data_IF_979767136017
#
_entry.id   IF_979767136017
#
_cell.length_a   1.000
_cell.length_b   1.000
_cell.length_c   1.000
_cell.angle_alpha   90.00
_cell.angle_beta   90.00
_cell.angle_gamma   90.00
#
_symmetry.space_group_name_H-M   'P 1'
#
loop_
_entity.id
_entity.type
_entity.pdbx_description
1 polymer ?
#
# COMPACT_ATOMS: atom_id res chain seq x y z
N UNK A 1 4.25 34.27 18.92
CA UNK A 1 4.91 33.57 17.55
C UNK A 1 6.21 33.09 18.18
N UNK A 2 7.42 33.95 18.78
CA UNK A 2 8.70 33.39 18.94
C UNK A 2 8.85 31.77 20.06
N UNK A 3 7.51 31.82 20.66
CA UNK A 3 8.05 30.33 21.95
C UNK A 3 7.83 28.85 21.07
N UNK A 4 6.85 29.09 20.16
CA UNK A 4 6.71 28.00 19.43
C UNK A 4 8.02 27.51 18.66
N UNK A 5 8.56 28.62 17.86
CA UNK A 5 9.84 27.88 16.66
C UNK A 5 11.24 27.50 18.17
N UNK A 6 11.32 27.78 19.35
CA UNK A 6 12.40 27.29 20.27
C UNK A 6 11.97 25.93 20.39
N UNK A 7 10.54 25.82 20.64
CA UNK A 7 10.47 24.03 20.67
C UNK A 7 10.95 23.43 19.88
N UNK A 8 10.58 24.07 18.38
CA UNK A 8 10.96 23.08 17.15
C UNK A 8 12.18 22.82 17.05
N UNK A 9 13.17 24.54 17.40
CA UNK A 9 14.53 24.28 17.28
C UNK A 9 15.54 23.10 18.45
N UNK A 10 14.64 23.50 19.62
CA UNK A 10 15.23 22.33 20.66
C UNK A 10 14.90 20.86 20.43
N UNK A 11 13.73 20.41 19.74
CA UNK A 11 13.07 19.05 19.64
C UNK A 11 13.92 18.73 18.31
N UNK A 12 14.40 19.73 17.04
CA UNK A 12 15.26 19.26 16.02
C UNK A 12 17.02 18.91 16.72
N UNK A 13 17.54 19.54 17.41
CA UNK A 13 18.80 20.06 17.95
C UNK A 13 19.08 18.78 18.55
N UNK A 14 18.30 18.04 19.60
CA UNK A 14 18.21 16.77 20.66
C UNK A 14 18.13 15.41 19.50
N UNK A 15 17.01 15.44 18.31
CA UNK A 15 16.65 14.43 17.38
C UNK A 15 18.30 14.21 16.65
N UNK A 16 19.16 15.31 16.60
CA UNK A 16 20.81 15.40 16.00
C UNK A 16 21.53 14.67 16.54
N UNK A 17 21.25 15.02 17.92
CA UNK A 17 22.23 14.88 19.13
C UNK A 17 21.71 13.16 19.16
N UNK A 18 20.86 12.66 19.28
CA UNK A 18 20.70 11.45 19.09
C UNK A 18 20.78 10.81 17.74
N UNK A 19 20.90 11.31 16.77
CA UNK A 19 20.79 10.86 15.43
C UNK A 19 23.24 10.54 15.53
N UNK A 20 23.85 11.64 15.71
CA UNK A 20 24.87 11.27 16.25
C UNK A 20 25.52 10.52 16.79
N UNK A 21 24.95 10.71 18.15
CA UNK A 21 25.55 9.65 19.06
C UNK A 21 25.30 7.66 18.64
N UNK A 22 24.31 7.36 17.79
CA UNK A 22 23.97 6.60 16.69
C UNK A 22 24.74 5.92 15.97
N UNK A 23 25.57 7.20 15.12
CA UNK A 23 26.48 7.16 13.93
C UNK A 23 28.14 7.16 14.72
N UNK A 24 27.95 7.45 16.29
CA UNK A 24 29.61 6.97 16.47
C UNK A 24 29.79 6.07 17.18
N UNK A 25 28.28 5.56 17.66
CA UNK A 25 28.43 3.83 18.21
C UNK A 25 28.33 3.00 16.89
N UNK A 26 28.41 3.45 15.93
CA UNK A 26 28.61 2.28 14.43
C UNK A 26 29.99 2.65 13.67
N UNK A 27 30.83 2.74 14.61
CA UNK A 27 32.56 3.18 13.80
C UNK A 27 33.40 2.00 14.61
N UNK A 28 33.39 0.83 14.86
CA UNK A 28 33.80 0.01 15.33
C UNK A 28 34.02 -1.63 14.37
N UNK A 29 34.74 -1.49 13.08
CA UNK A 29 35.37 -2.62 12.51
C UNK A 29 36.05 -2.12 11.39
N UNK A 30 37.31 -2.22 11.45
CA UNK A 30 38.16 -2.03 9.87
C UNK A 30 38.64 -3.52 9.61
N UNK A 31 38.24 -4.19 8.70
CA UNK A 31 38.90 -4.73 7.84
C UNK A 31 39.38 -4.47 6.43
N UNK A 32 41.17 -4.95 6.35
CA UNK A 32 41.83 -4.45 4.71
C UNK A 32 40.64 -5.38 3.97
N UNK A 33 40.17 -4.59 2.85
CA UNK A 33 40.29 -5.30 1.52
C UNK A 33 41.93 -5.10 0.85
N UNK A 34 42.03 -5.98 -0.06
CA UNK A 34 43.55 -5.94 -1.02
C UNK A 34 42.81 -5.48 -2.63
N UNK A 35 43.43 -4.64 -3.29
CA UNK A 35 42.85 -4.31 -4.80
C UNK A 35 42.48 -5.66 -5.36
N UNK A 36 41.41 -5.63 -6.30
CA UNK A 36 41.27 -6.59 -7.18
C UNK A 36 41.21 -5.91 -8.70
N UNK A 37 42.43 -7.03 -9.49
CA UNK A 37 42.63 -6.26 -10.98
C UNK A 37 41.30 -7.00 -11.91
N UNK A 38 41.17 -5.14 -12.29
CA UNK A 38 40.30 -5.16 -13.94
C UNK A 38 40.77 -5.84 -14.82
N UNK A 39 40.33 -7.59 -14.87
CA UNK A 39 40.78 -8.27 -16.20
C UNK A 39 39.92 -8.14 -17.28
N UNK A 40 40.24 -7.67 -18.70
CA UNK A 40 39.09 -7.05 -19.46
C UNK A 40 39.09 -8.05 -20.36
N UNK A 41 37.96 -9.43 -20.69
CA UNK A 41 37.82 -10.56 -21.01
C UNK A 41 37.51 -10.22 -22.97
N UNK A 42 37.85 -10.91 -23.86
CA UNK A 42 37.96 -10.74 -25.27
C UNK A 42 36.76 -11.22 -25.73
N UNK A 43 35.94 -10.44 -26.72
CA UNK A 43 34.79 -11.30 -27.75
C UNK A 43 35.65 -11.95 -28.41
N UNK A 44 34.75 -13.49 -28.18
CA UNK A 44 35.06 -14.24 -28.46
C UNK A 44 33.89 -15.23 -29.93
N UNK A 45 34.25 -15.58 -30.98
CA UNK A 45 33.73 -16.20 -32.04
C UNK A 45 32.59 -16.80 -32.31
N UNK A 46 31.34 -16.59 -32.52
CA UNK A 46 30.61 -17.56 -33.17
C UNK A 46 30.66 -18.70 -33.82
N UNK A 47 30.96 -19.59 -33.03
CA UNK A 47 31.07 -20.86 -33.87
C UNK A 47 29.66 -21.74 -34.32
N UNK A 48 29.37 -21.90 -35.84
CA UNK A 48 28.19 -22.31 -36.18
C UNK A 48 28.50 -23.75 -36.41
N UNK A 49 27.44 -24.14 -35.72
CA UNK A 49 27.21 -25.66 -35.90
C UNK A 49 25.95 -25.89 -35.94
N UNK A 50 25.13 -26.71 -37.04
CA UNK A 50 24.23 -26.66 -37.39
C UNK A 50 23.18 -27.61 -37.09
N UNK A 51 22.38 -27.38 -35.98
CA UNK A 51 21.25 -28.34 -35.40
C UNK A 51 19.69 -27.44 -36.26
N UNK A 52 19.07 -27.88 -36.97
CA UNK A 52 17.61 -27.36 -37.29
C UNK A 52 16.81 -27.08 -36.39
N UNK A 53 17.01 -25.98 -35.49
CA UNK A 53 15.49 -25.39 -34.94
C UNK A 53 14.49 -25.84 -35.65
N UNK A 54 13.48 -26.39 -34.98
CA UNK A 54 11.91 -25.85 -35.61
C UNK A 54 11.77 -24.70 -35.77
N UNK A 55 11.10 -23.92 -36.75
CA UNK A 55 10.53 -22.61 -36.66
C UNK A 55 9.51 -22.69 -36.15
N UNK A 56 9.15 -22.75 -34.95
CA UNK A 56 7.84 -22.87 -34.27
C UNK A 56 6.57 -20.99 -34.22
N UNK A 57 6.56 -21.21 -35.40
CA UNK A 57 5.53 -20.20 -35.89
C UNK A 57 4.59 -20.12 -34.47
N UNK A 58 4.98 -19.01 -33.23
CA UNK A 58 4.09 -18.62 -32.85
C UNK A 58 4.64 -18.79 -31.07
N UNK A 59 6.08 -18.69 -30.89
CA UNK A 59 7.17 -18.52 -30.31
C UNK A 59 6.75 -16.75 -29.18
N UNK A 60 6.16 -17.13 -27.92
CA UNK A 60 6.43 -15.80 -27.69
C UNK A 60 7.47 -15.23 -27.05
N UNK A 61 7.73 -14.10 -27.19
CA UNK A 61 9.06 -13.70 -26.56
C UNK A 61 8.91 -13.57 -24.97
N UNK A 62 7.84 -13.23 -24.37
CA UNK A 62 7.17 -13.13 -22.82
C UNK A 62 6.25 -13.66 -22.63
N UNK A 63 6.33 -15.15 -21.31
CA UNK A 63 5.00 -15.33 -21.23
C UNK A 63 4.83 -14.80 -19.95
N UNK A 64 3.19 -14.37 -19.62
CA UNK A 64 2.43 -13.81 -18.18
C UNK A 64 1.75 -14.64 -17.94
N UNK A 65 2.03 -15.16 -16.44
CA UNK A 65 0.97 -15.96 -15.92
C UNK A 65 0.24 -15.01 -15.02
N UNK A 66 -1.20 -15.48 -15.03
CA UNK A 66 -2.07 -15.22 -14.34
C UNK A 66 -2.55 -13.49 -15.44
N UNK A 67 -4.18 -13.05 -15.84
CA UNK A 67 -4.62 -11.79 -16.25
C UNK A 67 -5.37 -11.16 -15.34
N UNK A 68 -4.66 -11.10 -14.21
CA UNK A 68 -5.23 -9.97 -13.07
C UNK A 68 -4.38 -8.77 -13.29
N UNK A 69 -4.70 -7.70 -12.80
CA UNK A 69 -4.26 -6.08 -12.75
C UNK A 69 -2.81 -6.02 -13.20
N UNK A 70 -1.89 -6.45 -12.32
CA UNK A 70 -0.45 -6.19 -12.84
C UNK A 70 -0.20 -7.23 -14.45
N UNK A 71 -0.92 -8.51 -14.74
CA UNK A 71 -0.12 -9.22 -15.62
C UNK A 71 -1.10 -8.30 -16.86
N UNK A 72 -2.63 -8.02 -17.03
CA UNK A 72 -2.71 -7.53 -17.84
C UNK A 72 -2.24 -6.02 -18.48
N UNK A 73 -1.82 -5.32 -17.07
CA UNK A 73 -1.25 -3.89 -17.69
C UNK A 73 -0.18 -4.22 -17.87
N UNK A 74 0.71 -4.94 -17.89
CA UNK A 74 1.92 -5.68 -17.88
C UNK A 74 2.09 -6.04 -19.41
N UNK A 75 1.05 -6.65 -20.19
CA UNK A 75 0.84 -7.51 -21.37
C UNK A 75 0.50 -5.94 -22.30
N UNK A 76 0.07 -5.13 -21.82
CA UNK A 76 -0.53 -3.52 -22.48
C UNK A 76 1.03 -3.18 -22.68
N UNK A 77 1.51 -3.10 -21.69
CA UNK A 77 2.54 -2.81 -22.01
C UNK A 77 3.81 -3.06 -23.14
N UNK A 78 4.40 -3.83 -22.48
CA UNK A 78 5.26 -5.01 -23.27
C UNK A 78 4.43 -5.02 -24.95
N UNK A 79 3.43 -5.42 -25.29
CA UNK A 79 2.36 -5.25 -26.40
C UNK A 79 2.67 -3.78 -27.11
N UNK A 80 3.02 -3.13 -27.05
CA UNK A 80 3.07 -1.55 -27.42
C UNK A 80 4.71 -1.72 -27.35
N UNK A 81 5.25 -2.24 -26.54
CA UNK A 81 6.42 -2.21 -26.85
C UNK A 81 7.09 -2.89 -28.09
N UNK A 82 6.00 -4.04 -28.54
CA UNK A 82 6.42 -4.37 -29.68
C UNK A 82 6.81 -6.07 -29.29
N UNK A 83 6.61 -6.60 -28.69
CA UNK A 83 6.72 -8.00 -27.99
C UNK A 83 5.68 -8.97 -27.97
N UNK A 84 6.08 -10.20 -28.35
CA UNK A 84 5.10 -10.75 -28.79
C UNK A 84 4.44 -11.64 -27.14
N UNK A 85 3.70 -11.60 -26.37
CA UNK A 85 2.95 -11.38 -25.54
C UNK A 85 1.94 -12.85 -24.85
N UNK A 86 1.92 -13.62 -24.95
CA UNK A 86 1.32 -14.73 -24.71
C UNK A 86 1.01 -14.71 -22.76
N UNK A 87 -0.31 -14.05 -22.70
CA UNK A 87 -0.92 -14.17 -21.24
C UNK A 87 -1.87 -15.68 -20.82
N UNK A 88 -1.46 -16.33 -20.06
CA UNK A 88 -2.29 -17.41 -19.39
C UNK A 88 -2.80 -17.49 -18.34
N UNK A 89 -3.85 -17.28 -18.53
CA UNK A 89 -5.49 -16.82 -16.89
C UNK A 89 -5.73 -18.09 -16.66
N UNK A 90 -5.92 -18.66 -15.75
CA UNK A 90 -6.99 -19.70 -15.11
C UNK A 90 -8.42 -19.68 -15.70
N UNK A 91 -9.23 -18.09 -15.25
CA UNK A 91 -10.53 -18.02 -15.59
C UNK A 91 -10.48 -16.36 -16.19
N UNK A 92 -11.13 -16.67 -17.37
CA UNK A 92 -11.07 -15.52 -18.30
C UNK A 92 -12.34 -14.31 -18.25
N UNK A 93 -13.35 -15.59 -17.40
CA UNK A 93 -14.84 -14.58 -16.82
C UNK A 93 -14.68 -13.66 -16.09
N UNK A 94 -15.59 -12.91 -15.57
CA UNK A 94 -15.72 -11.56 -14.92
C UNK A 94 -15.15 -11.98 -13.01
N UNK A 95 -14.00 -12.11 -12.53
CA UNK A 95 -14.27 -12.47 -11.00
C UNK A 95 -14.63 -11.57 -9.91
N UNK A 96 -16.00 -11.97 -9.89
CA UNK A 96 -16.35 -12.27 -8.42
C UNK A 96 -15.55 -11.83 -7.21
N UNK A 97 -14.64 -10.65 -6.74
CA UNK A 97 -14.23 -10.54 -5.44
C UNK A 97 -14.28 -9.48 -4.84
N UNK A 98 -14.08 -9.26 -3.55
CA UNK A 98 -14.03 -8.20 -2.66
C UNK A 98 -12.68 -7.24 -2.66
N UNK A 99 -11.70 -7.75 -3.48
CA UNK A 99 -10.87 -7.08 -3.48
C UNK A 99 -9.61 -6.48 -4.53
N UNK A 100 -9.11 -4.98 -4.42
CA UNK A 100 -8.49 -4.24 -5.52
C UNK A 100 -9.60 -3.53 -6.12
N UNK A 101 -10.41 -3.55 -5.17
CA UNK A 101 -12.26 -2.31 -5.96
C UNK A 101 -11.57 -1.15 -5.36
N UNK A 102 -10.38 -0.22 -4.73
CA UNK A 102 -10.25 0.76 -5.02
C UNK A 102 -8.74 1.58 -5.17
N UNK A 103 -8.41 2.02 -5.66
CA UNK A 103 -7.73 2.62 -6.68
C UNK A 103 -7.01 4.15 -5.84
N UNK A 104 -6.23 3.87 -5.48
CA UNK A 104 -5.08 5.53 -4.75
C UNK A 104 -4.73 6.26 -6.37
N UNK A 105 -4.99 7.28 -5.25
CA UNK A 105 -4.26 8.66 -6.50
C UNK A 105 -3.15 8.25 -7.28
N UNK A 106 -2.31 7.91 -6.57
CA UNK A 106 -1.11 7.56 -7.22
C UNK A 106 -1.29 6.25 -8.37
N UNK A 107 -1.79 5.39 -8.14
CA UNK A 107 -2.06 4.57 -8.97
C UNK A 107 -3.08 4.69 -9.89
N UNK A 108 -3.92 5.74 -9.88
CA UNK A 108 -4.59 6.33 -11.10
C UNK A 108 -3.46 6.96 -12.49
N UNK A 109 -2.58 7.64 -11.51
CA UNK A 109 -1.74 8.31 -12.29
C UNK A 109 -0.75 7.51 -13.31
N UNK A 110 -0.43 5.89 -12.75
CA UNK A 110 0.31 5.31 -13.33
C UNK A 110 -0.79 4.26 -14.41
N UNK A 111 -2.17 4.66 -14.27
CA UNK A 111 -2.90 3.96 -15.35
C UNK A 111 -2.53 5.32 -16.69
N UNK A 112 -2.66 6.57 -16.35
CA UNK A 112 -2.37 7.20 -17.55
C UNK A 112 -0.99 7.12 -17.86
N UNK A 113 -0.35 7.03 -17.12
CA UNK A 113 1.56 6.54 -17.51
C UNK A 113 1.43 5.27 -18.71
N UNK A 114 0.70 4.68 -18.59
CA UNK A 114 0.42 3.49 -19.61
C UNK A 114 -0.39 3.41 -20.59
N UNK A 115 -1.50 4.55 -20.63
CA UNK A 115 -2.99 4.65 -21.42
C UNK A 115 -3.89 3.61 -21.29
N UNK A 116 -3.99 3.04 -19.98
CA UNK A 116 -4.74 2.41 -19.20
C UNK A 116 -6.00 2.86 -18.83
N UNK A 117 -6.26 4.39 -18.27
CA UNK A 117 -6.98 4.81 -17.48
C UNK A 117 -8.51 4.82 -18.19
N UNK A 118 -8.55 4.79 -19.44
CA UNK A 118 -9.77 4.24 -19.63
C UNK A 118 -10.65 2.94 -20.13
N UNK A 119 -10.13 2.15 -18.90
CA UNK A 119 -10.19 0.90 -18.05
C UNK A 119 -11.19 1.35 -17.34
N UNK A 120 -11.17 2.53 -16.60
CA UNK A 120 -12.44 2.93 -15.51
C UNK A 120 -13.43 3.64 -16.15
N UNK A 121 -13.40 3.31 -17.70
CA UNK A 121 -14.77 4.20 -18.37
C UNK A 121 -15.99 3.09 -18.25
N UNK A 122 -17.03 3.40 -17.99
CA UNK A 122 -18.13 2.71 -18.78
C UNK A 122 -18.69 1.19 -17.10
N UNK A 123 -17.58 1.08 -16.37
CA UNK A 123 -18.00 0.14 -15.38
C UNK A 123 -18.83 0.99 -13.91
N UNK A 124 -18.83 1.80 -14.45
CA UNK A 124 -19.35 2.84 -12.98
C UNK A 124 -18.62 3.16 -12.29
N UNK A 125 -17.35 3.51 -12.19
CA UNK A 125 -16.17 3.92 -11.60
C UNK A 125 -16.53 4.99 -10.57
N UNK A 126 -16.49 5.01 -9.41
CA UNK A 126 -16.67 6.59 -8.43
C UNK A 126 -15.37 6.87 -7.99
N UNK A 127 -15.55 8.21 -8.58
CA UNK A 127 -14.49 9.18 -7.74
C UNK A 127 -14.24 9.21 -6.20
N UNK A 128 -12.84 9.47 -5.65
CA UNK A 128 -12.39 9.42 -4.30
C UNK A 128 -11.75 10.57 -4.34
N UNK A 129 -12.49 11.06 -2.94
CA UNK A 129 -11.57 12.47 -2.80
C UNK A 129 -10.70 12.41 -1.69
N UNK A 130 -10.68 11.61 -0.97
CA UNK A 130 -10.02 11.23 0.25
C UNK A 130 -10.55 10.02 1.44
N UNK A 131 -10.08 10.57 2.91
CA UNK A 131 -10.47 9.22 3.95
C UNK A 131 -12.07 10.60 4.80
N UNK A 132 -12.30 9.92 5.22
CA UNK A 132 -12.79 10.37 6.69
C UNK A 132 -12.77 9.34 7.43
N UNK A 133 -11.65 9.91 8.68
CA UNK A 133 -11.79 8.77 10.01
C UNK A 133 -12.94 8.92 10.81
N UNK A 134 -13.22 8.09 11.84
CA UNK A 134 -14.13 8.10 13.04
C UNK A 134 -13.72 7.71 14.09
N UNK A 135 -13.74 7.72 15.39
CA UNK A 135 -13.26 7.38 16.62
C UNK A 135 -14.44 7.76 17.61
N UNK A 136 -14.96 7.18 18.29
CA UNK A 136 -15.15 7.41 19.71
C UNK A 136 -16.64 8.93 19.79
N UNK A 137 -17.23 8.81 18.84
CA UNK A 137 -18.73 8.91 18.30
C UNK A 137 -18.05 10.64 17.65
N UNK A 138 -16.76 10.59 17.30
CA UNK A 138 -16.41 12.03 16.64
C UNK A 138 -15.68 11.15 14.93
N UNK A 139 -16.09 12.52 14.28
CA UNK A 139 -15.67 12.14 12.85
C UNK A 139 -14.28 13.16 12.50
N UNK A 140 -13.57 13.05 11.31
CA UNK A 140 -12.66 13.86 10.61
C UNK A 140 -12.65 13.84 8.95
N UNK A 141 -12.12 14.91 8.51
CA UNK A 141 -12.26 14.55 6.91
C UNK A 141 -10.35 15.05 7.05
N UNK A 142 -9.82 13.72 5.82
CA UNK A 142 -8.86 13.56 5.15
C UNK A 142 -8.62 13.54 3.48
N UNK A 143 -9.13 14.59 3.20
CA UNK A 143 -8.71 14.91 1.85
C UNK A 143 -7.61 14.74 1.36
N UNK A 144 -7.20 14.28 0.32
CA UNK A 144 -6.50 13.91 -0.63
C UNK A 144 -5.48 15.06 -1.14
N UNK A 145 -4.08 15.37 -0.88
CA UNK A 145 -3.63 16.80 -1.90
C UNK A 145 -3.51 16.65 -2.86
N UNK A 146 -4.32 17.20 -3.99
CA UNK A 146 -5.01 16.87 -5.37
C UNK A 146 -4.75 18.33 -5.84
N UNK A 147 -4.74 19.28 -5.05
CA UNK A 147 -4.24 20.82 -5.53
C UNK A 147 -3.28 21.00 -7.19
N UNK A 148 -2.32 20.07 -7.05
CA UNK A 148 -1.62 20.66 -8.03
C UNK A 148 -1.24 19.76 -8.83
N UNK A 149 -2.29 18.50 -8.97
CA UNK A 149 -2.85 18.38 -10.16
C UNK A 149 -4.05 18.35 -11.32
N UNK A 150 -4.25 17.35 -12.28
CA UNK A 150 -5.12 18.03 -13.42
C UNK A 150 -6.57 17.59 -12.43
N UNK A 151 -7.71 17.96 -12.93
CA UNK A 151 -8.82 18.68 -12.15
C UNK A 151 -9.77 16.93 -12.17
N UNK A 152 -9.26 16.03 -12.64
CA UNK A 152 -9.48 14.75 -13.12
C UNK A 152 -9.08 13.50 -11.74
N UNK A 153 -7.95 14.49 -11.25
CA UNK A 153 -7.32 13.03 -10.80
C UNK A 153 -7.75 13.08 -9.40
N UNK A 154 -7.90 11.90 -9.00
CA UNK A 154 -8.84 11.46 -7.69
C UNK A 154 -8.28 10.07 -7.67
N UNK A 155 -8.64 9.34 -5.84
CA UNK A 155 -9.02 7.95 -5.86
C UNK A 155 -10.08 7.51 -7.06
N UNK A 156 -10.14 6.55 -6.92
CA UNK A 156 -11.46 5.46 -7.86
C UNK A 156 -11.66 4.32 -7.49
N UNK A 157 -13.06 3.83 -6.99
CA UNK A 157 -13.64 3.07 -6.39
C UNK A 157 -14.27 2.04 -7.27
N UNK A 158 -14.53 0.44 -7.54
CA UNK A 158 -15.15 -0.05 -8.48
C UNK A 158 -15.48 -1.78 -8.10
N UNK A 159 -16.55 -1.95 -8.56
CA UNK A 159 -16.32 -3.45 -8.64
C UNK A 159 -15.58 -4.03 -9.42
N UNK A 160 -14.24 -4.57 -8.65
CA UNK A 160 -12.72 -5.72 -9.25
C UNK A 160 -13.54 -6.15 -10.31
N UNK A 161 -14.16 -7.04 -11.16
CA UNK A 161 -14.03 -7.98 -12.45
C UNK A 161 -14.69 -6.96 -13.34
N UNK A 162 -15.63 -5.69 -13.13
CA UNK A 162 -15.21 -5.22 -14.34
C UNK A 162 -14.47 -4.46 -14.90
N UNK A 163 -13.11 -3.64 -13.77
CA UNK A 163 -11.99 -3.33 -14.24
C UNK A 163 -10.74 -4.25 -14.49
N UNK A 164 -11.29 -6.02 -14.21
CA UNK A 164 -10.01 -6.50 -14.72
C UNK A 164 -10.36 -6.99 -16.13
N UNK A 165 -11.93 -7.09 -16.52
CA UNK A 165 -12.12 -7.54 -17.91
C UNK A 165 -12.04 -6.63 -19.04
N UNK A 166 -12.50 -5.12 -18.59
CA UNK A 166 -11.86 -3.94 -19.50
C UNK A 166 -9.91 -4.02 -19.81
N UNK A 167 -9.25 -4.47 -18.50
CA UNK A 167 -8.03 -3.65 -18.45
C UNK A 167 -7.31 -5.41 -19.57
N UNK A 168 -8.16 -6.51 -19.76
CA UNK A 168 -7.86 -7.82 -20.40
C UNK A 168 -8.38 -7.29 -21.82
N UNK A 169 -9.57 -6.62 -22.22
CA UNK A 169 -9.70 -6.19 -23.44
C UNK A 169 -8.79 -5.51 -23.78
N UNK A 170 -8.01 -4.33 -23.35
CA UNK A 170 -7.31 -3.50 -23.54
C UNK A 170 -5.93 -4.03 -24.01
N UNK A 171 -5.41 -4.82 -23.39
CA UNK A 171 -4.12 -5.79 -23.57
C UNK A 171 -4.65 -6.58 -24.69
N UNK A 172 -5.85 -7.13 -25.13
CA UNK A 172 -6.21 -8.12 -26.01
C UNK A 172 -6.40 -7.15 -27.80
N UNK A 173 -6.76 -5.99 -27.58
CA UNK A 173 -6.76 -4.98 -28.87
C UNK A 173 -5.30 -4.81 -29.90
N UNK A 174 -4.63 -5.40 -28.96
CA UNK A 174 -3.06 -5.02 -29.56
C UNK A 174 -2.90 -6.87 -29.92
N UNK A 175 -2.27 -6.74 -31.61
CA UNK A 175 -2.34 -7.95 -32.54
C UNK A 175 -1.08 -9.27 -32.13
N UNK A 176 -0.01 -8.43 -31.16
CA UNK A 176 1.11 -9.29 -31.14
C UNK A 176 1.04 -9.76 -29.22
N UNK A 177 -0.53 -9.46 -28.64
CA UNK A 177 -0.53 -9.88 -27.28
C UNK A 177 -1.74 -10.74 -27.89
N UNK A 178 -1.85 -12.29 -27.11
CA UNK A 178 -2.47 -13.10 -26.82
C UNK A 178 -2.63 -13.65 -25.25
N UNK A 179 -4.34 -13.50 -25.49
CA UNK A 179 -4.52 -14.17 -24.15
C UNK A 179 -5.30 -15.48 -24.24
N UNK A 180 -4.94 -16.33 -23.25
CA UNK A 180 -5.21 -17.87 -23.27
C UNK A 180 -6.04 -18.23 -21.50
N UNK A 181 -7.48 -19.06 -22.11
CA UNK A 181 -7.86 -19.65 -20.37
C UNK A 181 -7.07 -20.77 -20.38
N UNK A 182 -6.28 -21.51 -19.30
CA UNK A 182 -5.65 -22.21 -19.06
C UNK A 182 -4.72 -22.18 -17.46
N UNK A 183 -4.60 -23.39 -17.29
CA UNK A 183 -3.87 -23.57 -15.45
C UNK A 183 -2.40 -23.85 -15.45
N UNK A 184 -1.68 -23.01 -15.44
CA UNK A 184 0.07 -23.31 -15.29
C UNK A 184 0.50 -23.56 -14.23
N UNK A 185 1.24 -25.10 -14.40
CA UNK A 185 0.74 -26.15 -13.70
C UNK A 185 2.25 -26.03 -13.12
N UNK A 186 3.50 -25.82 -14.06
CA UNK A 186 5.07 -25.89 -13.62
C UNK A 186 5.77 -24.88 -14.67
N UNK A 187 6.85 -24.49 -14.21
CA UNK A 187 8.09 -23.76 -14.70
C UNK A 187 8.45 -24.52 -15.57
N UNK A 188 9.14 -24.46 -16.92
CA UNK A 188 10.44 -24.88 -17.29
C UNK A 188 11.89 -24.37 -17.36
N UNK A 189 12.84 -25.12 -16.22
CA UNK A 189 14.24 -24.68 -16.74
C UNK A 189 15.32 -25.33 -17.56
N UNK A 190 15.97 -24.23 -17.71
CA UNK A 190 17.13 -25.00 -18.88
C UNK A 190 17.90 -25.42 -18.17
N UNK A 191 18.80 -26.27 -17.91
CA UNK A 191 19.55 -26.54 -17.04
C UNK A 191 21.01 -25.81 -17.52
N UNK A 192 21.34 -24.64 -16.85
CA UNK A 192 22.35 -24.02 -17.13
C UNK A 192 22.21 -22.05 -16.71
N UNK A 193 20.97 -22.36 -16.85
CA UNK A 193 20.39 -20.64 -16.65
C UNK A 193 19.73 -20.37 -14.98
N UNK A 194 20.36 -21.59 -14.27
CA UNK A 194 19.78 -21.23 -12.92
C UNK A 194 20.90 -20.34 -12.21
N UNK A 195 20.30 -18.73 -12.35
CA UNK A 195 20.19 -17.95 -11.40
C UNK A 195 19.83 -18.48 -9.92
N UNK A 196 20.31 -18.45 -9.10
CA UNK A 196 20.47 -19.35 -7.78
C UNK A 196 19.01 -18.16 -6.94
N UNK A 197 17.45 -18.11 -7.13
CA UNK A 197 16.79 -17.49 -6.84
C UNK A 197 16.38 -18.45 -5.54
N UNK A 198 17.16 -17.82 -4.21
CA UNK A 198 17.15 -18.44 -3.18
C UNK A 198 15.52 -18.00 -2.45
N UNK A 199 14.54 -18.28 -3.14
CA UNK A 199 12.89 -18.19 -2.77
C UNK A 199 12.69 -18.83 -1.80
N UNK A 200 13.39 -18.53 -0.49
CA UNK A 200 12.15 -19.52 0.82
C UNK A 200 11.34 -18.76 0.31
N UNK A 201 10.52 -19.74 0.01
CA UNK A 201 8.67 -19.17 0.51
C UNK A 201 8.59 -18.75 1.73
N UNK A 202 8.39 -17.27 2.12
CA UNK A 202 7.96 -16.77 3.49
C UNK A 202 6.86 -17.19 3.72
N UNK A 203 7.02 -17.77 5.01
CA UNK A 203 5.24 -18.15 5.37
C UNK A 203 4.88 -16.77 5.52
N UNK A 204 3.46 -16.59 4.68
CA UNK A 204 2.43 -15.65 5.18
C UNK A 204 1.91 -15.53 6.33
N UNK A 205 2.15 -14.63 7.20
CA UNK A 205 1.57 -14.39 8.37
C UNK A 205 0.13 -13.78 7.94
N UNK A 206 -1.15 -14.51 8.46
CA UNK A 206 -2.35 -14.06 8.23
C UNK A 206 -2.93 -13.54 9.98
N UNK A 207 -2.64 -11.96 9.88
CA UNK A 207 -3.04 -11.84 11.59
C UNK A 207 -4.64 -11.51 11.59
N UNK A 208 -5.46 -11.39 10.33
CA UNK A 208 -6.85 -11.44 10.09
C UNK A 208 -7.47 -11.76 9.03
N UNK A 209 -8.67 -11.76 8.69
CA UNK A 209 -9.53 -11.90 7.25
C UNK A 209 -10.53 -11.17 7.37
N UNK A 210 -10.73 -10.39 6.24
CA UNK A 210 -12.11 -9.61 5.69
C UNK A 210 -12.79 -10.20 5.34
N UNK A 211 -14.08 -10.00 5.62
CA UNK A 211 -15.67 -10.48 5.75
C UNK A 211 -16.34 -9.05 5.06
N UNK A 212 -16.22 -9.35 3.31
CA UNK A 212 -17.28 -8.45 2.72
C UNK A 212 -18.77 -8.59 2.72
N UNK A 213 -19.62 -7.48 2.28
CA UNK A 213 -21.21 -7.28 2.25
C UNK A 213 -21.02 -6.60 1.26
N UNK A 214 -21.93 -6.37 -0.07
CA UNK A 214 -22.83 -5.34 -0.46
C UNK A 214 -23.97 -4.40 0.40
N UNK A 215 -23.62 -3.05 0.13
CA UNK A 215 -24.51 -2.34 1.13
C UNK A 215 -25.54 -1.67 -0.39
N UNK A 216 -26.47 -2.05 -0.23
CA UNK A 216 -27.67 -1.30 -2.07
C UNK A 216 -28.05 -0.06 -1.51
N UNK A 217 -28.32 1.26 -2.37
CA UNK A 217 -29.66 2.20 -1.76
C UNK A 217 -28.77 3.20 -0.63
N UNK A 218 -27.99 2.75 -0.24
CA UNK A 218 -27.47 3.44 0.87
C UNK A 218 -26.66 4.69 0.74
N UNK A 219 -26.38 5.56 2.22
CA UNK A 219 -25.64 7.22 1.31
C UNK A 219 -24.75 7.18 2.58
N UNK A 220 -23.49 7.43 2.34
CA UNK A 220 -22.26 7.71 3.48
C UNK A 220 -22.25 9.07 4.09
N UNK A 221 -22.15 9.26 5.18
CA UNK A 221 -22.29 10.95 5.42
C UNK A 221 -21.33 11.76 4.76
N UNK A 222 -20.12 11.33 4.12
CA UNK A 222 -19.60 12.32 3.12
C UNK A 222 -19.34 11.46 2.09
N UNK A 223 -20.35 12.39 1.05
CA UNK A 223 -19.99 11.82 -0.30
C UNK A 223 -18.35 11.60 -1.15
N UNK A 224 -18.38 10.97 -1.52
CA UNK A 224 -16.68 11.00 -2.63
C UNK A 224 -15.63 10.51 -1.73
N UNK A 225 -15.48 9.57 -0.70
CA UNK A 225 -14.69 9.25 0.47
C UNK A 225 -14.83 8.01 0.76
N UNK A 226 -13.86 7.13 1.51
CA UNK A 226 -13.79 6.06 2.05
C UNK A 226 -13.99 6.85 3.79
N UNK A 227 -14.39 5.71 4.82
CA UNK A 227 -14.62 6.33 5.27
C UNK A 227 -13.84 5.69 7.33
N UNK A 228 -12.97 5.39 7.49
CA UNK A 228 -12.46 4.82 8.34
C UNK A 228 -12.92 4.32 9.84
N UNK A 229 -13.32 3.19 10.16
CA UNK A 229 -13.88 3.53 11.72
C UNK A 229 -12.82 2.71 12.65
N UNK A 230 -12.50 3.44 13.43
CA UNK A 230 -11.47 2.99 14.67
C UNK A 230 -12.14 1.92 15.71
N UNK A 231 -12.93 1.41 15.33
CA UNK A 231 -13.88 0.32 15.80
C UNK A 231 -12.84 -0.60 17.22
N UNK A 232 -13.71 -1.32 18.21
CA UNK A 232 -13.19 -2.20 18.76
C UNK A 232 -14.07 -4.04 19.02
N UNK A 233 -13.35 -4.80 18.35
CA UNK A 233 -12.18 -5.57 18.47
C UNK A 233 -11.26 -4.89 17.10
N UNK A 234 -12.05 -4.40 16.03
CA UNK A 234 -11.19 -4.18 14.20
C UNK A 234 -11.88 -3.11 13.89
N UNK A 235 -11.23 -2.61 12.68
CA UNK A 235 -11.55 -1.37 12.02
C UNK A 235 -12.58 -2.55 10.91
N UNK A 236 -13.79 -1.86 10.43
CA UNK A 236 -14.61 -2.27 9.42
C UNK A 236 -13.98 -1.22 8.05
N UNK A 237 -14.41 -1.34 6.86
CA UNK A 237 -14.62 -0.73 5.71
C UNK A 237 -15.42 -0.25 5.13
N UNK A 238 -16.41 0.88 4.27
CA UNK A 238 -17.29 1.16 3.54
C UNK A 238 -16.34 2.30 2.49
N UNK A 239 -16.66 1.80 1.14
CA UNK A 239 -16.64 2.80 -0.03
C UNK A 239 -17.44 2.74 -1.28
N UNK A 240 -18.36 3.71 -1.52
CA UNK A 240 -18.65 2.88 -2.66
C UNK A 240 -18.20 2.73 -3.86
N UNK A 241 -18.91 1.61 -4.62
CA UNK A 241 -18.45 0.57 -5.52
C UNK A 241 -19.17 0.45 -6.97
N UNK A 242 -20.12 1.40 -6.95
CA UNK A 242 -21.01 1.87 -7.79
C UNK A 242 -21.85 2.97 -7.56
N UNK A 243 -22.94 3.42 -8.77
CA UNK A 243 -23.75 4.39 -7.97
C UNK A 243 -24.73 3.82 -7.36
N UNK A 244 -25.44 3.37 -6.98
CA UNK A 244 -25.77 2.40 -6.00
C UNK A 244 -25.50 1.20 -5.19
N UNK A 245 -24.26 1.26 -4.99
CA UNK A 245 -24.09 0.04 -4.41
C UNK A 245 -22.63 0.47 -3.70
N UNK A 246 -22.33 0.21 -1.85
CA UNK A 246 -21.41 0.48 -1.00
C UNK A 246 -20.88 -0.88 -0.33
N UNK A 247 -19.46 -1.38 -0.43
CA UNK A 247 -18.54 -2.08 0.09
C UNK A 247 -18.72 -1.72 0.92
N UNK A 248 -18.82 -3.23 1.60
CA UNK A 248 -18.17 -3.61 3.29
C UNK A 248 -17.30 -4.13 3.75
N UNK A 249 -16.71 -3.88 4.77
CA UNK A 249 -15.41 -5.09 4.58
C UNK A 249 -15.27 -5.12 6.65
N UNK A 250 -15.42 -5.88 7.02
CA UNK A 250 -15.45 -6.29 8.54
C UNK A 250 -13.90 -6.93 8.82
N UNK A 251 -12.83 -5.97 9.36
CA UNK A 251 -11.97 -7.01 9.52
C UNK A 251 -12.13 -7.72 11.14
N UNK A 252 -12.19 -9.04 10.80
CA UNK A 252 -12.25 -9.83 11.72
C UNK A 252 -10.86 -10.82 12.59
N UNK A 253 -10.39 -10.06 13.64
CA UNK A 253 -9.22 -10.65 13.66
C UNK A 253 -8.46 -12.09 13.58
N UNK A 254 -7.34 -13.34 13.72
CA UNK A 254 -7.51 -13.93 14.31
C UNK A 254 -7.56 -14.98 12.50
N UNK A 255 -7.12 -16.38 12.65
CA UNK A 255 -7.43 -17.28 11.44
C UNK A 255 -8.64 -17.48 11.29
N UNK A 256 -9.58 -17.95 12.28
CA UNK A 256 -10.79 -18.61 12.28
C UNK A 256 -11.99 -17.48 12.30
N UNK A 257 -12.73 -17.54 11.19
CA UNK A 257 -13.59 -16.67 10.84
C UNK A 257 -14.86 -17.45 10.92
N UNK A 258 -16.11 -16.56 11.84
CA UNK A 258 -17.29 -17.44 12.13
C UNK A 258 -17.50 -18.13 10.35
N UNK A 259 -18.52 -19.11 10.94
CA UNK A 259 -19.19 -19.90 9.84
C UNK A 259 -20.40 -19.16 8.75
N UNK A 260 -19.95 -18.68 7.60
CA UNK A 260 -21.41 -18.33 6.84
C UNK A 260 -22.75 -19.56 6.66
N UNK A 261 -22.27 -20.69 6.30
CA UNK A 261 -23.44 -21.72 6.39
C UNK A 261 -24.60 -22.03 7.32
N UNK A 262 -23.90 -21.72 8.66
CA UNK A 262 -24.71 -22.08 9.91
C UNK A 262 -25.11 -20.64 10.56
N UNK A 263 -24.41 -19.25 10.16
CA UNK A 263 -25.44 -18.40 10.19
C UNK A 263 -24.30 -17.59 11.72
N UNK A 264 -23.25 -18.15 12.34
CA UNK A 264 -22.36 -17.88 13.21
C UNK A 264 -21.59 -16.02 12.72
N UNK A 265 -21.83 -15.75 11.23
CA UNK A 265 -21.36 -14.55 10.95
C UNK A 265 -22.40 -13.53 11.26
N UNK A 266 -23.65 -14.33 10.30
CA UNK A 266 -24.82 -13.41 10.87
C UNK A 266 -24.71 -13.13 12.11
N UNK A 267 -24.52 -13.35 12.96
CA UNK A 267 -24.82 -13.05 14.73
C UNK A 267 -23.70 -12.88 15.01
N UNK A 268 -22.89 -12.61 14.80
CA UNK A 268 -21.35 -12.31 15.01
C UNK A 268 -21.63 -10.82 14.26
N UNK A 269 -21.76 -10.41 12.91
CA UNK A 269 -22.37 -9.09 12.66
C UNK A 269 -23.47 -8.25 13.14
N UNK A 270 -24.31 -9.03 13.85
CA UNK A 270 -25.37 -8.32 14.38
C UNK A 270 -24.96 -7.95 15.82
N UNK A 271 -24.39 -8.73 16.54
CA UNK A 271 -24.37 -8.77 17.81
C UNK A 271 -22.58 -8.03 18.59
N UNK A 272 -21.81 -8.61 17.79
CA UNK A 272 -20.38 -7.80 17.63
C UNK A 272 -20.06 -6.69 17.21
N UNK A 273 -20.50 -6.52 15.73
CA UNK A 273 -20.29 -5.37 14.78
C UNK A 273 -21.08 -3.78 14.87
N UNK A 274 -22.47 -4.90 14.50
CA UNK A 274 -23.63 -3.93 14.35
C UNK A 274 -24.21 -2.82 15.77
N UNK A 275 -23.52 -3.17 16.69
CA UNK A 275 -24.13 -2.10 18.10
C UNK A 275 -22.67 -1.37 18.42
N UNK A 276 -21.44 -1.72 17.54
CA UNK A 276 -20.28 -0.58 17.36
C UNK A 276 -20.98 1.01 17.03
N UNK A 277 -20.31 1.53 17.29
CA UNK A 277 -20.40 3.25 16.41
C UNK A 277 -19.96 3.25 15.57
N UNK A 278 -20.27 2.53 14.26
CA UNK A 278 -19.52 2.28 12.80
C UNK A 278 -19.47 3.60 12.39
N UNK A 279 -18.50 3.97 11.71
CA UNK A 279 -18.06 4.50 9.90
C UNK A 279 -16.77 4.55 9.79
N UNK A 280 -16.06 3.72 8.95
CA UNK A 280 -15.84 2.97 7.89
C UNK A 280 -14.99 2.96 6.79
N UNK A 281 -13.68 2.57 6.86
CA UNK A 281 -12.91 2.40 5.89
C UNK A 281 -11.18 2.07 6.71
N UNK A 282 -10.33 1.23 5.55
CA UNK A 282 -8.86 1.54 5.72
C UNK A 282 -8.18 1.25 4.05
N UNK A 283 -7.27 1.60 4.19
CA UNK A 283 -5.95 0.50 4.15
C UNK A 283 -4.22 1.08 3.84
N UNK A 284 -3.70 0.99 2.78
CA UNK A 284 -2.25 0.58 2.82
C UNK A 284 -0.96 1.11 3.67
N UNK A 285 -0.99 2.10 4.33
CA UNK A 285 -0.75 2.51 5.93
C UNK A 285 -0.26 0.96 6.63
N UNK A 286 -1.47 0.41 6.81
CA UNK A 286 -2.11 -0.95 6.94
C UNK A 286 -0.89 -1.70 7.90
N UNK A 287 0.19 -2.41 7.51
CA UNK A 287 0.96 -2.62 8.76
C UNK A 287 1.38 -2.35 9.92
N UNK A 288 1.72 -0.72 9.46
CA UNK A 288 1.39 0.05 11.14
C UNK A 288 0.34 0.24 11.13
N UNK A 289 -0.72 0.75 10.75
CA UNK A 289 -2.25 1.76 11.14
C UNK A 289 -3.32 0.38 12.09
N UNK A 290 -3.31 -0.75 11.69
CA UNK A 290 -4.10 -2.04 11.33
C UNK A 290 -3.00 -2.05 13.24
N UNK A 291 -1.53 -2.24 13.48
CA UNK A 291 -0.93 -2.56 14.53
C UNK A 291 -1.41 -1.50 15.67
N UNK A 292 -1.44 -0.21 15.12
CA UNK A 292 -1.94 0.87 16.36
C UNK A 292 -3.53 0.87 16.45
N UNK A 293 -4.73 0.61 15.67
CA UNK A 293 -5.85 0.66 15.09
C UNK A 293 -6.61 -0.85 16.01
N UNK A 294 -5.86 -1.75 15.83
CA UNK A 294 -6.65 -3.03 16.30
C UNK A 294 -6.66 -2.84 17.96
N UNK A 295 -7.79 -2.89 18.46
CA UNK A 295 -7.93 -3.37 19.56
C UNK A 295 -7.01 -3.90 20.70
N UNK A 296 -6.48 -3.45 21.45
CA UNK A 296 -5.66 -4.05 22.80
C UNK A 296 -5.94 -3.93 23.88
N UNK A 297 -5.67 -5.00 25.06
CA UNK A 297 -5.45 -4.71 26.59
C UNK A 297 -4.35 -3.52 26.94
N UNK A 298 -3.61 -3.35 25.80
CA UNK A 298 -2.42 -2.89 26.29
C UNK A 298 -2.98 -1.44 25.98
N UNK A 299 -3.12 -0.53 27.11
CA UNK A 299 -2.78 0.92 27.52
C UNK A 299 -2.07 1.92 26.03
N UNK A 300 -0.81 1.35 26.02
CA UNK A 300 0.07 1.81 25.32
C UNK A 300 -0.48 1.85 23.47
N UNK A 301 -0.85 1.14 23.26
CA UNK A 301 -1.53 1.05 22.00
C UNK A 301 -3.01 2.03 22.11
N UNK A 302 -3.96 1.70 23.25
CA UNK A 302 -4.78 2.23 22.70
C UNK A 302 -4.43 3.64 22.86
N UNK A 303 -3.81 4.55 23.54
CA UNK A 303 -3.57 5.85 23.63
C UNK A 303 -2.53 6.46 22.04
N UNK A 304 -1.92 5.23 21.56
CA UNK A 304 -1.59 5.35 20.37
C UNK A 304 -2.49 5.50 19.41
N UNK A 305 -3.48 4.95 18.99
CA UNK A 305 -4.87 5.16 18.13
C UNK A 305 -5.41 6.50 18.47
N UNK A 306 -5.48 7.25 19.31
CA UNK A 306 -6.54 8.08 19.91
C UNK A 306 -5.47 9.17 19.74
N UNK A 307 -4.08 9.22 19.90
CA UNK A 307 -2.43 10.58 19.52
C UNK A 307 -2.74 10.23 17.85
N UNK A 308 -2.53 9.21 17.17
CA UNK A 308 -2.91 9.24 15.90
C UNK A 308 -4.26 9.82 14.86
N UNK A 309 -5.42 9.80 15.84
CA UNK A 309 -6.62 10.38 15.35
C UNK A 309 -6.82 11.60 15.55
N UNK A 310 -6.43 11.91 16.79
CA UNK A 310 -6.02 13.12 17.20
C UNK A 310 -4.93 14.66 16.64
N UNK A 311 -4.06 13.51 16.31
CA UNK A 311 -2.98 14.28 15.41
C UNK A 311 -3.66 14.55 14.09
N UNK A 312 -4.09 13.62 13.33
CA UNK A 312 -4.58 13.84 12.34
C UNK A 312 -5.88 14.93 12.09
N UNK A 313 -6.63 14.85 12.86
CA UNK A 313 -7.29 15.66 13.15
C UNK A 313 -6.77 17.28 13.22
N UNK A 314 -5.31 17.23 12.98
CA UNK A 314 -4.87 19.05 13.59
C UNK A 314 -4.75 19.43 12.03
N UNK A 315 -5.24 18.78 10.94
CA UNK A 315 -4.92 19.13 9.69
C UNK A 315 -3.66 19.40 9.12
N UNK A 316 -3.91 20.42 8.03
CA UNK A 316 -2.86 20.84 7.35
C UNK A 316 -1.44 20.18 6.91
N UNK A 317 -0.39 20.47 7.30
CA UNK A 317 0.85 19.38 7.61
C UNK A 317 0.60 18.01 8.18
N UNK A 318 0.10 18.23 9.14
CA UNK A 318 -0.41 16.78 10.10
C UNK A 318 -1.08 15.79 9.95
N UNK A 319 -1.87 16.22 8.65
CA UNK A 319 -2.74 15.06 7.82
C UNK A 319 -2.38 14.94 6.60
N UNK A 320 -1.84 16.49 5.57
CA UNK A 320 -1.71 16.31 3.93
C UNK A 320 -0.80 14.95 3.91
N UNK A 321 0.63 15.58 5.43
CA UNK A 321 1.86 14.22 4.78
C UNK A 321 1.65 12.67 5.07
N UNK A 322 0.77 12.36 5.40
CA UNK A 322 0.14 10.64 6.26
C UNK A 322 -0.85 10.34 4.64
N UNK A 323 -1.66 11.59 4.03
CA UNK A 323 -2.38 11.00 3.59
C UNK A 323 -1.35 11.26 1.97
N UNK A 324 -0.91 11.89 1.80
CA UNK A 324 0.32 12.09 0.64
C UNK A 324 0.93 10.78 0.45
N UNK A 325 0.85 10.05 1.27
CA UNK A 325 1.80 8.86 1.42
C UNK A 325 0.67 7.20 1.11
N UNK A 326 -0.20 7.82 2.09
CA UNK A 326 -1.19 6.17 1.77
C UNK A 326 -2.06 6.45 0.16
N UNK A 327 -2.17 7.74 -0.22
CA UNK A 327 -2.68 8.35 -1.57
C UNK A 327 -1.59 7.60 -2.64
N UNK A 328 0.01 7.12 -2.94
CA UNK A 328 0.79 6.96 -3.30
C UNK A 328 1.39 8.05 -3.67
N UNK A 329 0.87 9.36 -3.62
CA UNK A 329 1.30 10.79 -4.23
C UNK A 329 2.61 11.02 -3.99
N UNK A 330 3.22 11.23 -2.84
CA UNK A 330 4.70 10.93 -2.44
C UNK A 330 5.11 10.41 -1.67
N UNK A 331 5.80 8.89 -2.16
CA UNK A 331 5.99 7.57 -1.46
C UNK A 331 7.21 8.21 -1.03
N UNK A 332 7.99 9.01 -0.35
CA UNK A 332 9.09 9.09 0.28
C UNK A 332 9.10 8.07 1.34
N UNK A 333 10.07 7.79 1.79
CA UNK A 333 9.75 6.74 2.89
C UNK A 333 10.17 7.36 4.51
N UNK A 334 11.28 8.34 4.13
CA UNK A 334 11.92 9.29 5.10
C UNK A 334 10.22 10.01 5.95
N UNK A 335 9.13 10.39 5.06
CA UNK A 335 8.30 11.18 5.81
C UNK A 335 7.33 10.20 6.58
N UNK A 336 7.49 8.94 6.29
CA UNK A 336 6.42 8.01 6.84
C UNK A 336 7.08 8.00 8.03
N UNK A 337 8.49 7.50 7.82
CA UNK A 337 9.13 7.93 9.43
C UNK A 337 9.03 9.03 10.60
N UNK A 338 8.75 9.77 9.81
CA UNK A 338 8.88 11.36 10.66
C UNK A 338 7.55 11.50 11.09
N UNK A 339 6.50 10.92 10.04
CA UNK A 339 4.83 11.33 10.47
C UNK A 339 4.40 10.24 11.81
N UNK A 340 4.87 8.92 11.90
CA UNK A 340 5.28 7.96 12.69
C UNK A 340 5.26 8.65 14.13
N UNK A 341 6.71 9.08 14.32
CA UNK A 341 7.83 9.52 15.33
C UNK A 341 6.79 10.67 15.59
N UNK A 342 6.33 11.33 14.87
CA UNK A 342 5.48 12.79 15.44
C UNK A 342 4.37 12.09 16.07
N UNK A 343 3.74 11.43 15.62
CA UNK A 343 2.20 11.12 16.35
C UNK A 343 2.96 10.38 17.90
N UNK A 344 3.58 9.46 17.54
CA UNK A 344 4.19 8.98 18.91
C UNK A 344 4.52 9.94 19.88
N UNK A 345 5.30 10.69 19.17
CA UNK A 345 5.73 12.26 19.98
C UNK A 345 4.20 13.17 21.01
N UNK A 346 3.41 13.15 19.77
CA UNK A 346 2.37 14.09 20.29
C UNK A 346 1.68 13.46 21.14
N UNK A 347 1.71 11.72 21.12
CA UNK A 347 0.88 11.25 21.92
C UNK A 347 1.55 11.16 23.31
N UNK A 348 2.87 11.04 23.57
CA UNK A 348 3.91 11.40 24.87
C UNK A 348 3.36 12.83 25.61
N UNK A 349 3.29 13.40 24.54
CA UNK A 349 2.85 15.62 24.50
C UNK A 349 1.35 14.92 25.44
N UNK A 350 0.31 14.50 24.85
CA UNK A 350 -0.87 14.59 25.41
C UNK A 350 -0.90 13.56 26.96
N UNK A 351 -0.11 12.94 27.30
CA UNK A 351 -0.33 12.13 28.84
C UNK A 351 0.46 13.02 29.40
N UNK A 352 1.51 14.19 29.04
CA UNK A 352 2.27 15.02 29.98
C UNK A 352 1.80 16.13 30.25
N UNK A 353 0.06 16.34 29.88
CA UNK A 353 -0.34 17.58 30.13
C UNK A 353 -1.83 17.00 30.98
N UNK A 354 -2.17 18.21 32.38
CA UNK A 354 -1.44 19.51 32.01
C UNK A 354 -0.80 19.50 33.47
N UNK A 355 -0.14 18.22 34.08
CA UNK A 355 1.00 17.62 34.72
C UNK A 355 1.51 16.25 34.61
N UNK A 356 2.99 16.46 34.65
CA UNK A 356 2.94 14.91 34.10
C UNK A 356 3.12 13.68 35.18
N UNK A 357 3.09 12.71 35.37
CA UNK A 357 2.91 11.49 36.57
C UNK A 357 3.90 10.38 36.65
N UNK A 358 4.51 9.48 37.38
CA UNK A 358 5.28 8.72 37.51
C UNK A 358 4.42 7.56 36.25
N UNK A 359 2.94 7.31 36.81
CA UNK A 359 1.84 6.63 35.70
C UNK A 359 2.29 6.99 34.47
N UNK A 360 2.09 8.18 34.11
CA UNK A 360 1.58 9.15 32.74
C UNK A 360 3.24 8.81 31.98
N UNK A 361 4.52 9.39 32.85
CA UNK A 361 5.40 9.08 31.90
C UNK A 361 6.06 7.44 31.56
N UNK A 362 5.57 6.90 32.39
CA UNK A 362 5.66 5.37 32.22
C UNK A 362 4.67 4.89 30.82
N UNK A 363 3.77 5.21 30.79
CA UNK A 363 2.65 4.98 29.87
C UNK A 363 3.58 5.70 28.36
N UNK A 364 3.72 6.49 28.80
CA UNK A 364 4.54 7.54 27.33
C UNK A 364 6.33 6.82 27.21
N UNK A 365 6.51 5.98 27.86
CA UNK A 365 8.09 5.35 27.72
C UNK A 365 7.43 3.93 27.03
N UNK A 366 6.22 3.57 27.54
CA UNK A 366 5.68 2.45 26.76
C UNK A 366 4.87 2.67 25.54
N UNK A 367 5.10 3.77 24.97
CA UNK A 367 3.83 4.17 23.73
C UNK A 367 5.30 4.30 22.70
N UNK A 368 6.30 5.03 22.87
CA UNK A 368 7.13 5.41 22.16
C UNK A 368 8.40 3.38 21.93
N UNK A 369 7.99 2.71 23.30
CA UNK A 369 8.43 1.25 22.73
C UNK A 369 7.80 0.68 22.04
N UNK A 370 6.67 0.74 22.11
CA UNK A 370 5.57 -0.11 21.31
C UNK A 370 5.55 0.46 19.42
N UNK A 371 5.67 1.95 19.33
CA UNK A 371 5.91 2.53 18.40
C UNK A 371 7.05 1.77 17.67
N UNK A 372 8.21 2.26 18.37
CA UNK A 372 9.35 1.39 17.89
C UNK A 372 9.77 -0.30 17.39
N UNK A 373 8.57 -0.73 18.03
CA UNK A 373 8.73 -2.26 17.73
C UNK A 373 7.69 -2.50 16.29
N UNK A 374 6.62 -1.45 15.82
CA UNK A 374 5.97 -1.49 14.74
C UNK A 374 7.07 -1.21 13.35
N UNK A 375 7.95 0.07 14.06
CA UNK A 375 8.46 0.89 12.93
C UNK A 375 10.30 -0.10 12.24
N UNK A 376 10.65 -0.34 13.28
CA UNK A 376 11.77 -1.18 13.17
C UNK A 376 11.97 -1.78 12.14
N UNK A 377 11.32 -3.30 12.44
CA UNK A 377 11.05 -4.43 11.65
C UNK A 377 10.41 -3.79 10.39
N UNK A 378 9.64 -2.76 9.92
CA UNK A 378 9.57 -2.00 8.99
C UNK A 378 10.78 -1.93 8.51
N UNK A 379 10.96 -0.50 8.92
CA UNK A 379 12.70 0.03 8.52
C UNK A 379 13.58 -0.90 8.03
N UNK A 380 13.82 -1.96 8.60
CA UNK A 380 14.91 -2.92 8.61
C UNK A 380 14.16 -3.77 7.22
N UNK A 381 12.96 -4.15 6.50
CA UNK A 381 12.51 -5.06 5.73
C UNK A 381 12.55 -4.17 4.29
N UNK A 382 12.52 -2.91 4.69
CA UNK A 382 12.69 -2.22 3.24
C UNK A 382 13.86 -2.02 2.77
N UNK A 383 14.74 -1.91 3.96
CA UNK A 383 16.18 -1.76 3.87
C UNK A 383 16.37 0.09 4.32
N UNK A 384 17.22 0.10 5.32
CA UNK A 384 17.84 1.00 6.09
C UNK A 384 18.54 2.29 5.26
N UNK A 385 19.49 1.72 4.36
CA UNK A 385 19.65 2.99 3.16
C UNK A 385 18.79 3.34 1.89
N UNK A 386 18.05 2.42 1.81
CA UNK A 386 16.78 2.75 0.65
C UNK A 386 16.08 3.78 0.99
N UNK A 387 15.15 3.51 2.24
CA UNK A 387 14.64 4.35 3.30
C UNK A 387 15.05 5.81 3.16
N UNK A 388 16.75 6.05 4.28
CA UNK A 388 17.18 7.08 4.62
C UNK A 388 18.26 7.89 3.34
N UNK A 389 18.25 6.98 2.38
CA UNK A 389 19.21 7.45 1.64
C UNK A 389 18.79 7.24 0.20
N UNK A 390 17.78 7.67 -0.41
CA UNK A 390 17.07 7.43 -1.16
C UNK A 390 17.93 7.85 -2.86
N UNK A 391 18.34 8.31 -2.63
CA UNK A 391 19.51 9.22 -3.71
C UNK A 391 20.37 8.27 -4.31
N UNK A 392 20.89 7.06 -3.45
CA UNK A 392 21.42 6.33 -4.12
C UNK A 392 20.89 5.20 -4.46
N UNK A 393 19.68 4.82 -4.71
CA UNK A 393 18.42 3.85 -5.58
C UNK A 393 17.80 4.49 -6.41
N UNK A 394 18.56 3.90 -7.93
CA UNK A 394 17.61 4.82 -9.35
C UNK A 394 16.31 4.40 -9.05
N UNK A 395 15.91 3.11 -8.67
CA UNK A 395 14.10 2.70 -8.89
C UNK A 395 13.18 4.07 -8.64
N UNK A 396 13.84 4.77 -7.52
CA UNK A 396 12.91 5.57 -6.50
C UNK A 396 13.29 7.33 -7.20
N UNK A 397 13.33 7.33 -8.47
CA UNK A 397 13.50 8.52 -9.12
C UNK A 397 13.59 8.59 -10.52
N UNK A 398 12.30 8.41 -11.03
CA UNK A 398 11.38 9.49 -12.20
C UNK A 398 10.97 10.27 -11.45
N UNK A 399 11.46 11.74 -11.88
CA UNK A 399 10.21 12.76 -11.49
C UNK A 399 9.25 12.77 -11.74
N UNK A 400 8.23 12.53 -11.33
CA UNK A 400 6.36 12.92 -12.01
C UNK A 400 6.28 13.57 -13.11
N UNK A 401 6.10 13.08 -14.16
CA UNK A 401 5.98 13.78 -15.29
C UNK A 401 5.27 14.99 -15.29
N UNK A 402 5.56 15.92 -16.15
CA UNK A 402 4.69 17.31 -16.06
C UNK A 402 3.52 17.12 -16.56
N UNK A 403 2.61 16.69 -15.64
CA UNK A 403 1.38 16.75 -15.64
C UNK A 403 0.15 18.14 -16.72
N UNK A 404 1.43 18.97 -16.67
CA UNK A 404 0.31 20.39 -17.78
C UNK A 404 0.39 20.07 -19.45
N UNK A 405 1.06 19.12 -19.91
CA UNK A 405 1.45 18.49 -21.30
C UNK A 405 0.65 17.88 -21.62
N UNK A 406 -0.42 17.17 -20.77
CA UNK A 406 -1.62 16.07 -21.65
C UNK A 406 -2.83 17.09 -21.75
N UNK A 407 -3.06 17.20 -23.07
CA UNK A 407 -3.92 18.16 -23.43
C UNK A 407 -4.81 17.32 -24.40
#
# INVERSE_FOLDING_TARGET
MMVTDFQYLLGGLLASLLGLALLYKSKSTKKRRAPMVIQRHQSFKTSVNGSRRLETAGSADVIIVGAGVAGSALAHTLGKDGRRVHVIERDLSEPDRIVGELLQPGGYLKLIELGLEDCLNEIDAQRIFGYALYKDGKDTKLPYPLEKFHSDVAGRSFHNGRFIQRMREKAATLPNVRLEQGTVTSLLEEKGQSKEFNTRARMVDVPSCFVGLVLENCQLPHTNHGHVVLADPSPILFYPISSTEIRCLVDVPGQKVPSVSNGDMAHYLKTVVAPQPVASTINTLAGALYKVFCASPDKARQEMRRACFDYLSLGGIFSNGPVSLLSGLNPRPLVLVLHFFAVAIYGVGRLMLPFPSPKRMWLGARLISGASGIIFPIIMSEGVRQMFFPAMVPAYYRDPPNYRDFS
#
